data_IF_148965602756
#
_entry.id   IF_148965602756
#
_cell.length_a   1.000
_cell.length_b   1.000
_cell.length_c   1.000
_cell.angle_alpha   90.00
_cell.angle_beta   90.00
_cell.angle_gamma   90.00
#
_symmetry.space_group_name_H-M   'P 1'
#
loop_
_entity.id
_entity.type
_entity.pdbx_description
1 polymer ?
#
# COMPACT_ATOMS: atom_id res chain seq x y z
N UNK A 1 -5.00 33.19 -64.49
CA UNK A 1 -5.71 31.69 -64.33
C UNK A 1 -4.82 31.29 -62.89
N UNK A 2 -5.78 31.40 -61.79
CA UNK A 2 -5.75 31.07 -60.71
C UNK A 2 -5.66 29.94 -60.04
N UNK A 3 -5.30 29.70 -58.25
CA UNK A 3 -5.15 29.28 -57.73
C UNK A 3 -4.95 27.27 -57.45
N UNK A 4 -3.59 27.00 -56.76
CA UNK A 4 -3.46 27.39 -55.64
C UNK A 4 -4.14 25.41 -54.59
N UNK A 5 -3.28 25.13 -53.73
CA UNK A 5 -3.52 24.31 -52.66
C UNK A 5 -3.23 22.90 -52.87
N UNK A 6 -2.34 21.89 -52.56
CA UNK A 6 -2.63 21.74 -50.27
C UNK A 6 -2.33 20.55 -50.59
N UNK A 7 -1.30 20.15 -49.55
CA UNK A 7 -1.18 18.11 -48.79
C UNK A 7 -2.44 18.24 -47.89
N UNK A 8 -2.37 16.49 -48.19
CA UNK A 8 -4.09 15.95 -47.78
C UNK A 8 -3.05 14.77 -46.94
N UNK A 9 -3.10 15.17 -45.13
CA UNK A 9 -3.75 14.16 -44.42
C UNK A 9 -4.72 13.13 -44.27
N UNK A 10 -4.13 11.65 -44.27
CA UNK A 10 -4.87 10.47 -44.66
C UNK A 10 -5.54 10.92 -43.07
N UNK A 11 -6.76 11.22 -42.63
CA UNK A 11 -7.32 10.59 -41.54
C UNK A 11 -8.91 9.96 -42.80
N UNK A 12 -9.28 8.84 -41.68
CA UNK A 12 -10.00 7.75 -42.02
C UNK A 12 -10.89 7.80 -40.78
N UNK A 13 -11.76 8.31 -41.70
CA UNK A 13 -13.04 8.44 -40.47
C UNK A 13 -14.05 6.69 -41.16
N UNK A 14 -14.37 6.46 -39.62
CA UNK A 14 -15.02 5.53 -39.16
C UNK A 14 -16.77 5.93 -39.70
N UNK A 15 -17.81 5.78 -40.73
CA UNK A 15 -18.94 5.71 -40.99
C UNK A 15 -19.78 5.32 -39.26
N UNK A 16 -20.49 6.55 -39.09
CA UNK A 16 -21.81 6.40 -37.70
C UNK A 16 -23.30 5.89 -38.92
N UNK A 17 -23.93 4.88 -38.08
CA UNK A 17 -24.86 4.70 -38.16
C UNK A 17 -26.22 3.28 -38.12
N UNK A 18 -27.30 3.44 -37.68
CA UNK A 18 -27.69 3.93 -36.81
C UNK A 18 -28.40 2.83 -35.08
N UNK A 19 -28.74 3.64 -33.94
CA UNK A 19 -29.02 2.97 -33.05
C UNK A 19 -30.65 2.22 -33.42
N UNK A 20 -30.68 1.07 -33.14
CA UNK A 20 -31.95 0.56 -32.76
C UNK A 20 -32.39 0.44 -31.69
N UNK A 21 -32.98 0.80 -30.67
CA UNK A 21 -33.00 0.31 -29.21
C UNK A 21 -34.77 -0.55 -29.82
N UNK A 22 -34.30 -1.87 -28.35
CA UNK A 22 -35.48 -2.79 -28.66
C UNK A 22 -35.61 -3.33 -27.40
N UNK A 23 -36.74 -2.76 -26.41
CA UNK A 23 -36.91 -2.50 -25.14
C UNK A 23 -37.43 -3.97 -24.27
N UNK A 24 -36.51 -4.67 -24.59
CA UNK A 24 -36.47 -5.83 -23.50
C UNK A 24 -34.94 -6.69 -23.22
N UNK A 25 -34.56 -5.89 -22.02
CA UNK A 25 -33.54 -5.90 -21.25
C UNK A 25 -34.49 -6.57 -20.30
N UNK A 26 -34.88 -8.04 -19.25
CA UNK A 26 -34.78 -8.38 -18.41
C UNK A 26 -34.63 -9.42 -18.04
N UNK A 27 -33.82 -9.95 -17.49
CA UNK A 27 -33.02 -11.08 -17.09
C UNK A 27 -32.06 -12.05 -18.36
N UNK A 28 -31.21 -12.36 -17.81
CA UNK A 28 -30.28 -13.06 -18.48
C UNK A 28 -29.87 -13.81 -17.24
N UNK A 29 -31.06 -15.01 -17.24
CA UNK A 29 -30.54 -16.08 -16.92
C UNK A 29 -28.97 -16.91 -16.63
N UNK A 30 -28.74 -17.04 -15.19
CA UNK A 30 -27.52 -17.45 -15.11
C UNK A 30 -27.92 -19.08 -14.99
N UNK A 31 -27.58 -19.59 -16.24
CA UNK A 31 -27.65 -20.94 -16.30
C UNK A 31 -26.76 -21.91 -15.34
N UNK A 32 -27.25 -22.29 -14.08
CA UNK A 32 -26.88 -23.33 -13.61
C UNK A 32 -26.30 -24.55 -13.95
N UNK A 33 -26.43 -24.89 -15.19
CA UNK A 33 -26.64 -26.12 -15.60
C UNK A 33 -25.53 -26.56 -16.45
N UNK A 34 -23.93 -25.74 -16.31
CA UNK A 34 -22.64 -26.82 -16.93
C UNK A 34 -22.02 -27.24 -15.92
N UNK A 35 -22.70 -28.68 -16.39
CA UNK A 35 -21.87 -29.68 -15.63
C UNK A 35 -20.68 -29.25 -15.94
N UNK A 36 -19.35 -29.14 -14.80
CA UNK A 36 -18.31 -28.94 -15.06
C UNK A 36 -17.95 -30.53 -15.11
N UNK A 37 -17.38 -30.98 -16.51
CA UNK A 37 -16.84 -32.23 -16.57
C UNK A 37 -15.93 -32.30 -15.82
N UNK A 38 -15.21 -33.71 -15.03
CA UNK A 38 -13.84 -33.08 -14.73
C UNK A 38 -12.88 -33.78 -15.54
N UNK A 39 -11.93 -33.22 -16.29
CA UNK A 39 -11.04 -33.10 -16.76
C UNK A 39 -10.08 -33.94 -16.63
N UNK A 40 -9.81 -35.55 -17.05
CA UNK A 40 -8.84 -36.63 -16.64
C UNK A 40 -7.80 -35.43 -16.41
N UNK A 41 -7.36 -36.35 -15.16
CA UNK A 41 -5.86 -36.37 -14.65
C UNK A 41 -5.23 -36.86 -15.66
N UNK A 42 -4.08 -36.41 -16.75
CA UNK A 42 -3.24 -36.69 -17.20
C UNK A 42 -2.30 -36.05 -16.74
N UNK A 43 -1.32 -36.68 -16.08
CA UNK A 43 0.12 -36.15 -15.13
C UNK A 43 1.05 -35.60 -16.27
N UNK A 44 0.82 -34.55 -16.65
CA UNK A 44 2.05 -33.27 -16.50
C UNK A 44 2.59 -33.43 -15.10
N UNK A 45 3.89 -33.68 -15.04
CA UNK A 45 4.35 -33.00 -13.95
C UNK A 45 4.30 -31.70 -13.57
N UNK A 46 3.36 -31.35 -12.84
CA UNK A 46 3.34 -29.94 -13.17
C UNK A 46 4.32 -29.13 -12.53
N UNK A 47 5.02 -28.21 -13.41
CA UNK A 47 5.81 -27.17 -12.95
C UNK A 47 5.58 -27.49 -11.29
N UNK A 48 7.16 -27.53 -10.90
CA UNK A 48 7.07 -27.99 -9.43
C UNK A 48 6.83 -26.37 -8.45
N UNK A 49 5.50 -26.55 -7.50
CA UNK A 49 5.68 -24.89 -7.06
C UNK A 49 6.75 -24.16 -6.93
N UNK A 50 8.18 -24.75 -5.98
CA UNK A 50 9.55 -23.82 -6.21
C UNK A 50 9.60 -22.96 -7.52
N UNK A 51 9.31 -23.81 -8.50
CA UNK A 51 9.99 -22.86 -9.91
C UNK A 51 8.98 -22.08 -10.25
N UNK A 52 8.10 -21.89 -9.59
CA UNK A 52 6.87 -20.07 -9.88
C UNK A 52 7.22 -19.04 -8.66
N UNK A 53 7.91 -19.51 -8.13
CA UNK A 53 8.21 -18.68 -6.60
C UNK A 53 9.47 -18.61 -6.55
N UNK A 54 10.16 -17.43 -6.81
CA UNK A 54 11.45 -17.26 -6.87
C UNK A 54 11.37 -15.26 -6.16
N UNK A 55 10.61 -14.79 -6.55
CA UNK A 55 10.58 -13.38 -6.19
C UNK A 55 9.57 -12.92 -4.92
N UNK A 56 8.72 -13.94 -4.62
CA UNK A 56 7.39 -13.61 -3.37
C UNK A 56 7.75 -14.25 -2.25
N UNK A 57 8.80 -15.43 -1.78
CA UNK A 57 9.32 -14.68 -0.24
C UNK A 57 10.13 -14.17 -0.05
N UNK A 58 10.92 -13.16 -0.89
CA UNK A 58 12.08 -11.91 -0.48
C UNK A 58 10.98 -11.13 -0.43
N UNK A 59 9.86 -10.34 -1.01
CA UNK A 59 8.60 -9.44 -1.00
C UNK A 59 8.32 -10.22 0.22
N UNK A 60 7.62 -11.21 1.05
CA UNK A 60 7.27 -11.41 1.96
C UNK A 60 8.24 -10.52 3.27
N UNK A 61 9.42 -11.15 3.47
CA UNK A 61 10.25 -10.83 4.03
C UNK A 61 10.41 -9.44 4.13
N UNK A 62 10.30 -8.39 3.22
CA UNK A 62 10.23 -7.27 3.47
C UNK A 62 8.83 -6.75 3.85
N UNK A 63 7.54 -7.44 3.57
CA UNK A 63 6.75 -6.81 3.81
C UNK A 63 6.53 -6.97 5.71
N UNK A 64 7.59 -8.33 5.61
CA UNK A 64 7.48 -8.73 7.29
C UNK A 64 8.15 -7.44 8.15
N UNK A 65 8.94 -7.32 7.19
CA UNK A 65 9.98 -6.14 7.78
C UNK A 65 9.40 -4.50 8.19
N UNK A 66 8.53 -4.06 6.85
CA UNK A 66 8.05 -3.02 6.84
C UNK A 66 6.61 -3.06 7.88
N UNK A 67 6.03 -4.01 8.49
CA UNK A 67 5.02 -3.71 9.31
C UNK A 67 5.15 -3.59 11.09
N UNK A 68 6.51 -4.63 10.77
CA UNK A 68 6.84 -4.24 12.19
C UNK A 68 7.50 -2.90 12.49
N UNK A 69 8.20 -2.46 11.22
CA UNK A 69 9.03 -0.93 11.37
C UNK A 69 7.47 0.19 11.91
N UNK A 70 5.94 -0.07 10.76
CA UNK A 70 5.20 0.55 10.80
C UNK A 70 4.48 0.56 12.02
N UNK A 71 4.78 -0.75 13.04
CA UNK A 71 4.07 -0.57 13.97
C UNK A 71 5.02 0.11 15.55
N UNK A 72 6.05 0.24 15.39
CA UNK A 72 7.00 0.91 15.93
C UNK A 72 7.20 2.23 16.01
N UNK A 73 6.93 2.76 14.49
CA UNK A 73 6.69 3.90 14.06
C UNK A 73 5.22 4.27 14.85
N UNK A 74 4.61 3.78 14.51
CA UNK A 74 3.06 4.40 15.55
C UNK A 74 3.00 4.59 16.66
N UNK A 75 3.71 3.32 17.53
CA UNK A 75 3.97 3.96 18.81
C UNK A 75 4.74 4.66 19.17
N UNK A 76 5.92 5.23 18.47
CA UNK A 76 7.20 6.23 18.75
C UNK A 76 6.25 7.40 18.21
N UNK A 77 5.59 7.91 18.05
CA UNK A 77 5.20 9.28 17.45
C UNK A 77 3.71 8.92 18.50
N UNK A 78 3.01 8.47 19.13
CA UNK A 78 2.18 8.55 20.11
C UNK A 78 3.02 8.68 21.41
N UNK A 79 4.15 8.14 21.67
CA UNK A 79 4.99 8.36 22.84
C UNK A 79 5.54 9.71 23.68
N UNK A 80 5.93 10.38 21.84
CA UNK A 80 6.46 11.60 21.34
C UNK A 80 5.43 12.78 21.54
N UNK A 81 4.34 12.48 21.02
CA UNK A 81 3.07 13.36 21.36
C UNK A 81 2.89 13.68 22.50
N UNK A 82 2.60 12.74 23.13
CA UNK A 82 2.62 12.76 24.91
C UNK A 82 3.78 13.40 25.68
N UNK A 83 4.59 13.29 25.13
CA UNK A 83 6.08 14.47 26.04
C UNK A 83 6.37 15.08 25.97
N UNK A 84 6.33 15.24 24.10
CA UNK A 84 6.56 16.50 23.74
C UNK A 84 5.59 18.03 23.43
N UNK A 85 4.82 16.79 23.21
CA UNK A 85 3.36 18.07 22.75
C UNK A 85 2.29 18.33 24.51
N UNK A 86 2.32 17.41 25.05
CA UNK A 86 1.77 17.55 26.94
C UNK A 86 2.58 18.00 27.84
N UNK A 87 4.02 17.36 27.73
CA UNK A 87 5.09 17.60 29.00
C UNK A 87 4.72 16.44 29.96
N UNK A 88 3.88 15.28 29.11
CA UNK A 88 3.87 14.11 30.70
C UNK A 88 4.72 13.10 30.59
N UNK A 89 5.04 12.54 31.85
CA UNK A 89 5.78 11.87 31.75
C UNK A 89 5.69 10.24 31.07
N UNK A 90 6.79 9.48 30.40
CA UNK A 90 6.63 8.60 29.46
C UNK A 90 5.27 7.40 29.52
N UNK A 91 6.11 7.68 31.46
CA UNK A 91 5.44 6.16 31.69
C UNK A 91 3.50 6.24 31.98
N UNK A 92 3.21 7.57 32.36
CA UNK A 92 1.72 7.93 32.46
C UNK A 92 0.92 7.99 30.67
N UNK A 93 2.52 8.25 29.70
CA UNK A 93 1.35 8.13 28.45
C UNK A 93 1.71 6.41 27.86
N UNK A 94 1.71 5.40 28.92
CA UNK A 94 1.98 4.09 28.44
C UNK A 94 0.39 3.63 29.06
N UNK A 95 -0.14 4.54 30.03
CA UNK A 95 -1.19 3.94 30.83
C UNK A 95 -2.50 4.32 30.64
N UNK A 96 -2.67 5.37 29.57
CA UNK A 96 -3.70 5.90 29.02
C UNK A 96 -4.91 4.70 28.52
N UNK A 97 -5.40 4.63 29.26
CA UNK A 97 -6.69 3.90 28.92
C UNK A 97 -6.91 2.65 30.40
N UNK A 98 -6.17 3.16 31.78
CA UNK A 98 -6.39 2.44 33.09
C UNK A 98 -6.90 3.40 34.16
N UNK A 99 -6.47 5.22 33.86
CA UNK A 99 -6.69 5.82 34.82
C UNK A 99 -7.39 7.15 35.08
N UNK A 100 -8.48 7.50 34.94
CA UNK A 100 -9.20 8.93 35.60
C UNK A 100 -9.78 10.11 34.72
N UNK A 101 -11.07 10.45 34.65
CA UNK A 101 -11.79 10.71 33.82
C UNK A 101 -11.97 12.28 33.31
N UNK A 102 -10.89 12.98 33.96
CA UNK A 102 -11.19 14.81 33.97
C UNK A 102 -9.99 15.02 32.94
N UNK A 103 -8.48 14.82 33.32
CA UNK A 103 -7.95 15.13 31.94
C UNK A 103 -7.94 14.30 30.76
N UNK A 104 -8.08 13.08 31.06
CA UNK A 104 -8.30 12.14 30.20
C UNK A 104 -8.97 12.61 28.47
N UNK A 105 -10.12 13.51 28.83
CA UNK A 105 -10.64 13.89 27.88
C UNK A 105 -10.26 14.49 27.01
N UNK A 106 -9.25 16.25 27.03
CA UNK A 106 -8.45 16.64 26.22
C UNK A 106 -6.98 16.10 25.31
N UNK A 107 -6.45 15.15 26.43
CA UNK A 107 -5.47 14.35 26.23
C UNK A 107 -6.17 13.09 24.85
N UNK A 108 -6.91 12.52 24.95
CA UNK A 108 -7.83 11.81 24.31
C UNK A 108 -8.15 12.64 22.88
N UNK A 109 -8.57 13.68 22.69
CA UNK A 109 -9.23 14.77 21.65
C UNK A 109 -7.49 14.96 20.99
N UNK A 110 -6.71 15.51 21.91
CA UNK A 110 -5.53 15.78 20.75
C UNK A 110 -4.91 14.49 19.97
N UNK A 111 -4.64 13.28 21.14
CA UNK A 111 -4.36 12.27 20.33
C UNK A 111 -5.32 11.35 18.90
N UNK A 112 -6.46 11.70 19.56
CA UNK A 112 -6.90 11.19 18.30
C UNK A 112 -7.16 12.67 16.97
N UNK A 113 -7.04 14.07 17.24
CA UNK A 113 -7.14 14.75 16.34
C UNK A 113 -5.46 14.22 15.57
N UNK A 114 -4.70 13.73 16.39
CA UNK A 114 -3.02 13.63 15.93
C UNK A 114 -3.22 12.44 14.66
N UNK A 115 -3.76 11.27 15.04
CA UNK A 115 -4.17 10.24 14.66
C UNK A 115 -5.09 10.50 13.13
N UNK A 116 -5.97 11.30 13.61
CA UNK A 116 -6.95 11.39 12.72
C UNK A 116 -5.97 12.23 11.23
N UNK A 117 -5.55 13.43 11.00
CA UNK A 117 -4.91 14.15 10.67
C UNK A 117 -3.71 13.19 9.66
N UNK A 118 -3.35 12.70 10.54
CA UNK A 118 -2.18 11.39 10.02
C UNK A 118 -3.09 10.69 9.20
N UNK A 119 -3.97 10.12 9.42
CA UNK A 119 -4.36 8.92 8.27
C UNK A 119 -5.19 9.73 7.29
N UNK A 120 -5.53 10.91 7.65
CA UNK A 120 -5.97 11.64 6.01
C UNK A 120 -4.77 11.97 5.05
N UNK A 121 -3.53 12.48 5.49
CA UNK A 121 -2.43 12.57 5.12
C UNK A 121 -1.83 11.32 4.19
N UNK A 122 -2.06 10.33 5.58
CA UNK A 122 -1.63 8.71 5.20
C UNK A 122 -2.25 8.04 3.93
N UNK A 123 -3.30 8.66 3.87
CA UNK A 123 -4.30 7.83 2.73
C UNK A 123 -5.03 8.53 1.59
N UNK A 124 -5.40 10.00 1.85
CA UNK A 124 -5.93 10.45 0.84
C UNK A 124 -4.66 11.16 -0.17
N UNK A 125 -3.40 11.71 0.24
CA UNK A 125 -2.12 12.04 -0.38
C UNK A 125 -2.03 10.93 -1.24
N UNK A 126 -1.93 9.75 -0.85
CA UNK A 126 -1.16 8.65 -1.97
C UNK A 126 -1.92 7.92 -3.10
N UNK A 127 -3.21 8.03 -2.43
CA UNK A 127 -3.89 7.72 -3.35
C UNK A 127 -4.47 8.58 -4.57
N UNK A 128 -4.57 9.81 -4.34
CA UNK A 128 -4.14 10.72 -5.60
C UNK A 128 -3.05 10.38 -6.48
N UNK A 129 -2.08 10.17 -5.99
CA UNK A 129 -0.60 9.93 -6.33
C UNK A 129 -0.41 8.63 -7.07
N UNK A 130 -0.91 7.32 -6.06
CA UNK A 130 -1.18 6.33 -6.71
C UNK A 130 -1.51 6.20 -8.34
N UNK A 131 -2.53 7.17 -8.62
CA UNK A 131 -3.31 7.00 -10.11
C UNK A 131 -2.53 7.52 -10.83
N UNK A 132 -1.90 8.83 -10.30
CA UNK A 132 -0.87 9.37 -11.40
C UNK A 132 0.49 8.36 -11.92
N UNK A 133 0.88 7.46 -10.77
CA UNK A 133 2.25 6.71 -10.55
C UNK A 133 1.56 5.13 -11.32
N UNK A 134 0.61 5.00 -11.21
CA UNK A 134 -0.32 3.81 -12.45
C UNK A 134 -0.33 4.31 -13.39
N UNK A 135 -0.50 5.29 -13.94
CA UNK A 135 -0.16 6.09 -15.22
C UNK A 135 1.01 6.01 -16.08
N UNK A 136 1.85 6.77 -15.05
CA UNK A 136 3.31 6.54 -15.31
C UNK A 136 3.82 5.41 -15.77
N UNK A 137 3.65 5.05 -14.76
CA UNK A 137 3.84 3.01 -15.05
C UNK A 137 4.05 2.88 -16.54
N UNK A 138 2.48 2.75 -16.66
CA UNK A 138 2.12 1.97 -18.11
C UNK A 138 2.99 2.63 -19.58
N UNK A 139 3.47 4.00 -19.11
CA UNK A 139 4.25 4.55 -20.34
C UNK A 139 6.29 4.52 -19.96
N UNK A 140 6.39 4.66 -18.77
CA UNK A 140 7.78 4.28 -18.81
C UNK A 140 8.40 3.06 -18.06
N UNK A 141 7.57 2.21 -17.78
CA UNK A 141 8.01 1.18 -17.43
C UNK A 141 8.14 0.61 -15.98
N UNK A 142 7.48 -0.28 -16.27
CA UNK A 142 7.73 -0.62 -14.38
C UNK A 142 8.48 -1.15 -13.36
N UNK A 143 9.90 -0.96 -13.87
CA UNK A 143 11.13 -1.05 -12.95
C UNK A 143 10.98 0.21 -12.39
N UNK A 144 10.98 1.81 -13.22
CA UNK A 144 10.86 2.90 -12.61
C UNK A 144 10.26 2.96 -10.91
N UNK A 145 9.23 2.93 -11.02
CA UNK A 145 8.29 2.80 -9.97
C UNK A 145 8.48 2.05 -8.86
N UNK A 146 8.94 0.70 -9.37
CA UNK A 146 9.41 0.19 -7.46
C UNK A 146 10.71 0.44 -7.25
N UNK A 147 11.82 1.24 -8.30
CA UNK A 147 13.14 1.82 -7.88
C UNK A 147 12.54 2.92 -6.91
N UNK A 148 11.81 3.94 -7.28
CA UNK A 148 11.06 4.88 -6.66
C UNK A 148 10.69 4.38 -5.01
N UNK A 149 10.00 3.94 -5.09
CA UNK A 149 8.73 3.54 -4.20
C UNK A 149 10.24 2.70 -2.52
N UNK A 150 10.95 1.82 -3.68
CA UNK A 150 12.08 1.49 -2.70
C UNK A 150 12.89 2.45 -2.16
N UNK A 151 13.19 3.84 -2.94
CA UNK A 151 14.02 4.66 -2.57
C UNK A 151 13.21 5.90 -0.97
N UNK A 152 12.31 5.53 -1.53
CA UNK A 152 11.29 6.64 -0.80
C UNK A 152 11.06 5.90 0.75
N UNK A 153 11.00 4.55 0.98
CA UNK A 153 11.09 3.51 1.64
C UNK A 153 12.20 4.06 3.08
N UNK A 154 13.60 3.93 1.69
CA UNK A 154 14.58 4.23 2.73
C UNK A 154 14.45 5.21 3.37
N UNK A 155 14.64 6.18 2.63
CA UNK A 155 14.61 8.20 2.99
C UNK A 155 13.66 8.10 4.09
N UNK A 156 12.24 7.68 4.36
CA UNK A 156 11.52 7.54 5.25
C UNK A 156 12.36 6.71 6.54
N UNK A 157 12.75 5.72 6.61
CA UNK A 157 13.61 5.00 7.76
C UNK A 157 14.36 5.57 8.12
N UNK A 158 15.94 6.24 7.46
CA UNK A 158 17.04 7.24 7.72
C UNK A 158 16.22 8.32 8.75
N UNK A 159 14.75 8.74 8.15
CA UNK A 159 14.34 9.92 8.55
C UNK A 159 13.84 10.10 10.05
N UNK A 160 12.86 8.56 10.01
CA UNK A 160 12.55 8.03 11.37
C UNK A 160 13.86 7.59 12.49
N UNK A 161 14.69 7.13 11.93
CA UNK A 161 15.75 7.07 12.93
C UNK A 161 16.58 8.17 13.52
N UNK A 162 16.42 9.07 12.76
CA UNK A 162 17.17 10.12 12.92
C UNK A 162 16.41 11.07 14.16
N UNK A 163 14.76 11.29 13.63
CA UNK A 163 14.11 11.56 14.50
C UNK A 163 13.96 10.96 16.09
N UNK A 164 14.59 9.76 16.19
CA UNK A 164 14.40 9.15 17.10
C UNK A 164 15.32 9.16 18.15
N UNK A 165 16.47 9.30 17.17
CA UNK A 165 17.30 9.90 17.93
C UNK A 165 17.32 11.17 18.51
N UNK A 166 16.76 12.39 17.84
CA UNK A 166 16.55 13.68 18.38
C UNK A 166 15.39 13.71 19.12
N UNK A 167 14.92 12.86 20.38
CA UNK A 167 13.24 13.00 20.44
C UNK A 167 12.76 14.07 21.25
N UNK A 168 13.34 15.17 22.07
CA UNK A 168 13.55 15.77 22.64
C UNK A 168 13.02 17.54 21.70
N UNK A 169 13.69 16.97 20.84
CA UNK A 169 13.99 18.68 20.21
C UNK A 169 12.83 18.96 19.33
N UNK A 170 12.20 17.91 18.74
CA UNK A 170 11.82 17.69 17.57
C UNK A 170 9.74 17.39 17.96
N UNK A 171 9.12 17.94 18.05
CA UNK A 171 7.72 17.95 18.24
C UNK A 171 6.77 17.02 17.00
N UNK A 172 5.99 15.94 17.72
CA UNK A 172 6.10 14.67 17.24
C UNK A 172 5.06 15.17 15.73
N UNK A 173 4.17 16.28 16.04
CA UNK A 173 3.68 16.67 14.40
C UNK A 173 4.32 17.37 13.65
N UNK A 174 5.40 17.14 13.78
CA UNK A 174 6.24 17.57 13.07
C UNK A 174 6.80 16.12 11.67
N UNK A 175 7.44 15.80 12.74
CA UNK A 175 8.30 14.23 12.38
C UNK A 175 7.05 13.42 11.94
N UNK A 176 5.56 13.53 12.29
CA UNK A 176 4.84 12.49 12.00
C UNK A 176 4.27 12.80 10.09
N UNK A 177 4.07 14.52 9.98
CA UNK A 177 3.56 15.05 9.08
C UNK A 177 4.69 14.76 7.67
N UNK A 178 6.32 15.03 8.31
CA UNK A 178 7.13 14.49 7.28
C UNK A 178 7.62 13.46 6.76
N UNK A 179 6.92 12.27 7.86
CA UNK A 179 7.21 11.48 7.43
C UNK A 179 6.35 10.72 6.44
N UNK A 180 5.12 11.05 6.77
CA UNK A 180 3.88 10.79 6.57
C UNK A 180 3.86 11.25 4.84
N UNK A 181 4.39 12.61 5.01
CA UNK A 181 4.36 12.77 3.38
C UNK A 181 5.19 12.52 3.01
N UNK A 182 6.58 11.82 3.30
CA UNK A 182 7.21 11.48 2.45
C UNK A 182 7.10 9.96 2.00
N UNK A 183 6.24 8.63 2.50
CA UNK A 183 5.47 7.68 2.39
C UNK A 183 4.51 8.03 1.73
N UNK A 184 3.88 8.88 1.63
CA UNK A 184 2.50 9.60 0.93
C UNK A 184 3.00 9.61 -0.70
N UNK A 185 4.02 10.34 -0.90
CA UNK A 185 4.63 10.72 -2.15
C UNK A 185 5.19 9.39 -2.83
N UNK A 186 5.40 8.94 -2.38
CA UNK A 186 5.82 7.26 -2.75
C UNK A 186 3.88 6.21 -3.51
N UNK A 187 3.08 6.48 -2.63
CA UNK A 187 2.18 5.77 -2.81
C UNK A 187 2.17 4.75 -1.40
N UNK A 188 2.44 4.12 -0.51
CA UNK A 188 3.13 3.85 0.81
C UNK A 188 3.19 2.57 -0.09
N UNK A 189 2.40 1.48 0.84
CA UNK A 189 2.47 -0.01 0.62
C UNK A 189 1.67 -0.52 -0.66
N UNK A 190 0.65 0.58 -0.38
CA UNK A 190 -0.20 0.23 -1.75
C UNK A 190 0.30 0.09 -2.90
N UNK A 191 1.20 1.47 -3.33
CA UNK A 191 2.16 1.41 -4.75
C UNK A 191 2.79 0.00 -4.78
N UNK A 192 3.40 -0.22 -3.63
CA UNK A 192 4.51 -1.55 -3.74
C UNK A 192 3.66 -3.07 -3.90
N UNK A 193 2.24 -3.18 -3.43
CA UNK A 193 1.53 -4.19 -3.55
C UNK A 193 0.79 -3.79 -5.38
N UNK A 194 0.60 -2.71 -5.88
CA UNK A 194 -0.10 -2.42 -7.52
C UNK A 194 1.48 -2.90 -8.04
N UNK A 195 2.35 -2.17 -8.19
CA UNK A 195 4.16 -2.66 -8.87
C UNK A 195 4.36 -4.30 -8.85
N UNK A 196 4.18 -5.00 -7.84
CA UNK A 196 3.96 -6.56 -7.21
C UNK A 196 2.82 -7.04 -8.20
N UNK A 197 1.91 -7.22 -8.34
CA UNK A 197 0.40 -7.70 -8.79
C UNK A 197 0.58 -7.24 -10.48
N UNK A 198 1.36 -6.38 -10.62
CA UNK A 198 1.93 -5.44 -12.37
C UNK A 198 2.63 -6.63 -12.83
N UNK A 199 3.87 -6.89 -12.15
CA UNK A 199 5.31 -7.37 -12.37
C UNK A 199 4.55 -8.81 -12.73
N UNK A 200 3.67 -9.49 -11.21
CA UNK A 200 3.79 -10.96 -11.54
C UNK A 200 2.90 -10.97 -12.77
N UNK A 201 1.96 -10.28 -13.12
CA UNK A 201 0.98 -9.94 -14.31
C UNK A 201 2.20 -10.12 -15.57
N UNK A 202 3.18 -9.47 -15.75
CA UNK A 202 4.13 -9.45 -16.79
C UNK A 202 4.89 -10.67 -17.22
N UNK A 203 5.30 -11.24 -15.96
CA UNK A 203 6.39 -12.26 -16.04
C UNK A 203 5.35 -13.69 -16.26
N UNK A 204 4.43 -13.89 -15.93
CA UNK A 204 3.28 -15.27 -15.93
C UNK A 204 2.90 -15.28 -17.05
N UNK A 205 3.27 -16.64 -17.64
CA UNK A 205 1.97 -16.72 -19.37
C UNK A 205 0.68 -17.17 -18.47
N UNK A 206 -0.59 -16.94 -19.21
CA UNK A 206 -1.59 -16.74 -19.05
C UNK A 206 -2.23 -18.19 -18.30
N UNK A 207 -1.88 -19.29 -18.63
CA UNK A 207 -2.37 -20.27 -18.20
C UNK A 207 -1.79 -20.82 -16.67
N UNK A 208 -1.09 -19.88 -16.17
CA UNK A 208 -0.27 -19.95 -15.03
C UNK A 208 -0.43 -18.62 -13.86
N UNK A 209 -1.18 -17.61 -14.62
CA UNK A 209 -1.36 -16.29 -13.92
C UNK A 209 -2.49 -16.23 -12.88
N UNK A 210 -3.03 -16.94 -13.12
CA UNK A 210 -4.31 -17.11 -11.81
C UNK A 210 -3.80 -17.55 -10.94
N UNK A 211 -2.94 -18.88 -10.86
CA UNK A 211 -2.66 -19.37 -9.89
C UNK A 211 -1.30 -18.99 -9.14
N UNK A 212 -0.83 -18.24 -9.67
CA UNK A 212 1.12 -17.51 -9.41
C UNK A 212 0.68 -16.46 -8.75
N UNK A 213 -0.43 -15.50 -9.36
CA UNK A 213 -1.34 -14.36 -8.49
C UNK A 213 -1.99 -14.87 -6.95
N UNK A 214 -2.78 -15.40 -7.27
CA UNK A 214 -2.96 -16.15 -5.80
C UNK A 214 -2.15 -16.88 -4.49
N UNK A 215 -1.05 -17.55 -5.22
CA UNK A 215 -0.03 -17.99 -3.99
C UNK A 215 0.70 -16.56 -3.62
N UNK A 216 1.07 -15.60 -4.85
CA UNK A 216 1.69 -13.91 -4.19
C UNK A 216 0.50 -13.59 -3.55
N UNK A 217 -0.05 -13.26 -3.84
CA UNK A 217 -1.87 -12.65 -3.09
C UNK A 217 -1.80 -13.41 -1.52
N UNK A 218 -1.36 -14.39 -1.05
CA UNK A 218 -1.89 -15.65 0.14
C UNK A 218 -0.21 -14.84 0.36
N UNK A 219 0.78 -14.95 -0.14
CA UNK A 219 1.96 -14.56 0.44
C UNK A 219 2.42 -13.05 1.09
N UNK A 220 1.29 -12.36 0.47
CA UNK A 220 1.16 -11.01 0.31
C UNK A 220 0.29 -10.58 2.05
N UNK A 221 -0.43 -10.89 2.12
CA UNK A 221 -1.61 -10.59 3.27
C UNK A 221 -0.75 -11.60 4.84
N UNK A 222 -0.36 -12.34 4.57
CA UNK A 222 0.31 -13.38 5.44
C UNK A 222 1.63 -12.84 5.86
N UNK A 223 2.46 -11.90 4.71
CA UNK A 223 3.70 -11.59 5.20
C UNK A 223 3.26 -10.08 6.15
N UNK A 224 1.91 -9.82 5.74
CA UNK A 224 1.11 -8.37 6.63
C UNK A 224 1.04 -9.09 7.96
N UNK A 225 0.01 -9.75 8.23
CA UNK A 225 -0.07 -10.33 9.33
C UNK A 225 0.93 -10.69 10.25
N UNK A 226 1.96 -11.35 9.96
CA UNK A 226 3.03 -11.87 10.52
C UNK A 226 3.66 -10.32 11.08
N UNK A 227 3.73 -9.60 10.01
CA UNK A 227 4.72 -8.36 10.68
C UNK A 227 4.00 -7.70 12.15
N UNK A 228 2.22 -7.41 11.66
CA UNK A 228 1.46 -6.86 12.37
C UNK A 228 1.39 -7.35 13.97
N UNK A 229 1.63 -8.90 13.76
CA UNK A 229 1.36 -9.59 15.35
C UNK A 229 2.60 -9.19 15.86
N UNK A 230 3.77 -9.48 15.14
CA UNK A 230 5.27 -9.42 15.80
C UNK A 230 5.32 -8.00 16.24
N UNK A 231 4.83 -6.68 15.45
CA UNK A 231 5.52 -5.57 15.61
C UNK A 231 4.41 -4.98 17.19
N UNK A 232 3.14 -6.22 16.97
CA UNK A 232 2.42 -5.47 18.23
C UNK A 232 2.87 -6.41 19.24
N UNK A 233 3.63 -7.50 19.65
CA UNK A 233 3.99 -7.96 20.41
C UNK A 233 5.23 -7.38 20.99
N UNK A 234 5.97 -6.60 20.48
CA UNK A 234 7.37 -5.82 20.69
C UNK A 234 6.90 -4.41 21.06
N UNK A 235 5.81 -3.74 20.33
CA UNK A 235 5.18 -2.74 20.55
C UNK A 235 4.63 -3.01 22.52
N UNK A 236 4.26 -3.97 22.71
CA UNK A 236 3.61 -4.05 24.13
C UNK A 236 4.99 -4.10 25.30
N UNK A 237 6.83 -4.63 24.44
CA UNK A 237 7.22 -4.90 25.23
C UNK A 237 7.39 -3.33 25.70
N UNK A 238 8.33 -3.10 26.99
CA UNK A 238 8.26 -1.80 27.42
C UNK A 238 9.60 -1.13 26.73
N UNK A 239 9.74 -0.41 25.73
CA UNK A 239 11.04 0.04 24.80
C UNK A 239 11.84 0.62 25.93
N UNK A 240 13.22 0.17 25.76
CA UNK A 240 14.35 0.06 26.39
C UNK A 240 14.72 1.21 26.41
N UNK A 241 14.68 2.70 26.31
CA UNK A 241 15.07 3.88 26.12
C UNK A 241 14.46 4.49 26.99
N UNK A 242 14.37 3.99 28.24
CA UNK A 242 14.30 4.25 29.47
C UNK A 242 16.07 4.37 30.23
N UNK A 243 16.92 5.59 29.61
CA UNK A 243 18.21 5.46 30.19
C UNK A 243 18.24 7.23 30.42
#
# INVERSE_FOLDING_TARGET
MGKKSGGKTRKRTVPLHPLDLDPSQSVVSVNTNASVEPGSDRGIPGPSVWRLVDIEPLLMIHLVASMIGYVGNQNLLVVKACTVDLGLDEKMCLSIGQKTVQDEQDIQKLLTSLVMWRSIIGNFLPMILVAQIGAWSDKYGRKLPMIMVMFTFFVEYVFMMWSAYYRDQISAWKTGLIASGISSLAGNNACFGMALFSYISDVTPKDKLTARTSISGSCYFLGILVGLTIGGHLASAPLPLVN
#
